data_IF_134311497185
#
_entry.id   IF_134311497185
#
_cell.length_a   1.000
_cell.length_b   1.000
_cell.length_c   1.000
_cell.angle_alpha   90.00
_cell.angle_beta   90.00
_cell.angle_gamma   90.00
#
_symmetry.space_group_name_H-M   'P 1'
#
loop_
_entity.id
_entity.type
_entity.pdbx_description
1 polymer ?
#
# COMPACT_ATOMS: atom_id res chain seq x y z
N UNK A 1 -21.15 13.14 15.03
CA UNK A 1 -20.50 12.17 15.08
C UNK A 1 -19.56 12.70 13.75
N UNK A 2 -18.48 12.10 13.40
CA UNK A 2 -17.44 12.14 12.74
C UNK A 2 -17.38 11.52 11.58
N UNK A 3 -17.32 11.33 10.48
CA UNK A 3 -17.39 10.31 9.23
C UNK A 3 -15.52 10.19 9.08
N UNK A 4 -14.73 9.15 9.12
CA UNK A 4 -13.66 8.75 8.88
C UNK A 4 -13.38 7.71 7.47
N UNK A 5 -12.15 7.50 7.01
CA UNK A 5 -11.55 6.63 6.13
C UNK A 5 -10.24 6.04 6.98
N UNK A 6 -10.15 4.74 7.29
CA UNK A 6 -9.12 4.43 7.58
C UNK A 6 -8.19 3.57 6.44
N UNK A 7 -6.83 4.44 6.71
CA UNK A 7 -6.09 4.36 5.81
C UNK A 7 -5.16 2.98 6.29
N UNK A 8 -4.53 2.22 5.37
CA UNK A 8 -3.84 1.07 5.92
C UNK A 8 -2.73 1.42 5.49
N UNK A 9 -1.51 1.38 6.14
CA UNK A 9 -0.30 1.91 5.87
C UNK A 9 0.99 0.90 6.22
N UNK A 10 1.73 0.76 5.06
CA UNK A 10 3.01 -0.20 5.40
C UNK A 10 4.11 1.18 5.19
N UNK A 11 4.63 0.83 6.60
CA UNK A 11 6.11 1.91 6.68
C UNK A 11 7.13 1.11 7.02
N UNK A 12 8.34 2.02 7.33
CA UNK A 12 9.57 1.21 8.03
C UNK A 12 9.70 1.61 8.98
N UNK A 13 9.67 1.06 9.82
CA UNK A 13 9.73 0.83 11.74
C UNK A 13 11.21 1.41 11.98
N UNK A 14 11.45 2.14 13.04
CA UNK A 14 12.64 2.47 13.72
C UNK A 14 13.90 1.31 13.81
N UNK A 15 14.10 0.41 13.55
CA UNK A 15 14.24 -0.96 13.64
C UNK A 15 14.55 -1.31 12.15
N UNK A 16 14.71 -0.70 11.24
CA UNK A 16 14.54 -0.46 9.58
C UNK A 16 13.26 -1.70 8.81
N UNK A 17 12.85 -2.15 9.84
CA UNK A 17 11.56 -3.26 9.02
C UNK A 17 10.07 -2.49 8.91
N UNK A 18 9.81 -3.12 7.55
CA UNK A 18 8.67 -3.30 7.46
C UNK A 18 7.23 -3.66 8.66
N UNK A 19 6.12 -2.54 9.07
CA UNK A 19 5.35 -3.46 9.34
C UNK A 19 4.28 -2.57 9.29
N UNK A 20 2.84 -2.78 9.54
CA UNK A 20 1.62 -2.22 9.06
C UNK A 20 1.32 -1.16 10.37
N UNK A 21 0.69 -0.17 9.86
CA UNK A 21 -0.18 0.43 10.80
C UNK A 21 -1.47 1.13 10.10
N UNK A 22 -2.42 1.67 11.06
CA UNK A 22 -3.69 1.86 10.45
C UNK A 22 -3.49 3.70 11.26
N UNK A 23 -4.38 4.60 10.19
CA UNK A 23 -4.79 6.10 10.47
C UNK A 23 -5.74 6.47 9.77
N UNK A 24 -6.39 6.91 10.79
CA UNK A 24 -8.08 7.94 10.72
C UNK A 24 -7.62 9.08 9.54
N UNK A 25 -8.61 8.97 8.37
CA UNK A 25 -8.06 10.43 7.47
C UNK A 25 -9.99 10.95 7.77
N UNK A 26 -9.78 11.69 8.15
CA UNK A 26 -11.28 12.74 8.98
C UNK A 26 -11.94 13.09 7.44
N UNK A 27 -13.33 12.67 6.86
CA UNK A 27 -13.91 13.42 6.18
C UNK A 27 -14.57 14.75 6.67
N UNK A 28 -14.39 15.53 6.32
CA UNK A 28 -14.50 17.14 6.65
C UNK A 28 -15.62 17.65 6.00
N UNK A 29 -15.67 17.63 4.56
CA UNK A 29 -16.16 17.75 3.95
C UNK A 29 -17.26 17.35 2.97
N UNK A 30 -17.98 18.20 2.02
CA UNK A 30 -19.13 17.51 1.21
C UNK A 30 -20.15 17.48 1.99
N UNK A 31 -21.20 16.76 1.82
CA UNK A 31 -22.58 16.61 2.73
C UNK A 31 -22.73 15.63 3.18
N UNK A 32 -23.82 14.83 4.17
CA UNK A 32 -24.03 13.50 5.00
C UNK A 32 -23.64 12.87 3.71
N UNK A 33 -24.66 13.10 2.83
CA UNK A 33 -25.09 11.42 2.27
C UNK A 33 -23.22 11.41 1.26
N UNK A 34 -22.86 12.46 1.20
CA UNK A 34 -21.59 12.49 0.50
C UNK A 34 -20.36 12.76 0.98
N UNK A 35 -19.73 12.16 2.05
CA UNK A 35 -18.77 12.91 2.39
C UNK A 35 -17.29 12.75 2.16
N UNK A 36 -16.54 13.90 2.27
CA UNK A 36 -15.00 13.94 1.36
C UNK A 36 -14.23 13.99 2.59
N UNK A 37 -13.02 13.43 2.25
CA UNK A 37 -11.69 14.18 2.88
C UNK A 37 -11.32 15.40 1.99
N UNK A 38 -10.45 16.27 2.62
CA UNK A 38 -9.88 17.43 1.91
C UNK A 38 -9.31 16.94 0.71
N UNK A 39 -9.64 17.60 -0.44
CA UNK A 39 -8.73 17.33 -1.57
C UNK A 39 -7.41 17.47 -0.95
N UNK A 40 -6.40 16.01 -1.54
CA UNK A 40 -5.25 15.37 -1.49
C UNK A 40 -4.32 15.95 -2.47
N UNK A 41 -3.12 16.55 -2.36
CA UNK A 41 -2.46 16.53 -3.44
C UNK A 41 -1.94 15.12 -4.32
N UNK A 42 -1.55 15.15 -5.27
CA UNK A 42 -0.86 13.69 -5.75
C UNK A 42 0.08 14.22 -6.73
N UNK A 43 1.19 13.15 -6.55
CA UNK A 43 2.53 12.89 -8.08
C UNK A 43 1.73 12.85 -9.55
N UNK A 44 0.58 12.50 -9.54
CA UNK A 44 -0.04 11.50 -10.72
C UNK A 44 -0.15 9.70 -10.16
N UNK A 45 -0.77 9.44 -10.76
CA UNK A 45 -1.31 7.57 -11.09
C UNK A 45 -1.07 7.02 -11.88
N UNK A 46 -0.85 5.92 -11.77
CA UNK A 46 -0.53 5.09 -13.08
C UNK A 46 -1.29 3.56 -12.91
N UNK A 47 -1.76 2.96 -13.94
CA UNK A 47 -2.24 1.90 -13.92
C UNK A 47 -1.42 1.10 -14.05
N UNK A 48 -1.37 -0.31 -13.24
CA UNK A 48 -0.27 -1.96 -13.37
C UNK A 48 -1.86 -2.74 -13.57
N UNK A 49 -1.19 -4.06 -14.48
CA UNK A 49 -1.69 -5.54 -14.80
C UNK A 49 -0.27 -6.18 -14.38
N UNK A 50 -0.33 -7.54 -13.58
CA UNK A 50 0.46 -8.16 -12.90
C UNK A 50 -0.14 -9.77 -13.51
N UNK A 51 0.43 -10.82 -13.97
CA UNK A 51 -0.12 -11.68 -14.54
C UNK A 51 -0.19 -12.91 -13.46
N UNK A 52 -1.22 -13.76 -13.49
CA UNK A 52 -0.95 -14.69 -12.72
C UNK A 52 0.11 -15.50 -12.70
N UNK A 53 0.68 -15.94 -11.71
CA UNK A 53 1.77 -16.23 -10.73
C UNK A 53 3.21 -15.39 -10.79
N UNK A 54 2.75 -13.74 -11.03
CA UNK A 54 3.59 -12.58 -10.93
C UNK A 54 3.83 -12.52 -9.05
N UNK A 55 5.24 -12.76 -8.67
CA UNK A 55 5.92 -12.36 -7.13
C UNK A 55 7.24 -11.73 -7.24
N UNK A 56 7.05 -10.95 -6.30
CA UNK A 56 8.54 -10.11 -6.29
C UNK A 56 9.75 -10.54 -5.55
N UNK A 57 10.99 -9.86 -5.80
CA UNK A 57 12.03 -9.73 -4.60
C UNK A 57 11.46 -9.04 -3.34
N UNK A 58 12.56 -9.38 -2.30
CA UNK A 58 12.33 -8.25 -1.40
C UNK A 58 12.51 -6.88 -1.75
N UNK A 59 11.91 -5.62 -1.34
CA UNK A 59 12.30 -4.56 -2.19
C UNK A 59 11.53 -3.52 -0.97
N UNK A 60 12.07 -2.64 -1.45
CA UNK A 60 11.38 -0.82 -0.45
C UNK A 60 10.74 -0.13 -1.74
N UNK A 61 9.54 0.94 -1.24
CA UNK A 61 8.54 1.82 -2.02
C UNK A 61 9.90 2.96 -2.49
N UNK A 62 10.12 3.15 -3.57
CA UNK A 62 10.40 4.10 -4.34
C UNK A 62 10.28 5.05 -3.57
N UNK A 63 8.74 5.89 -3.49
CA UNK A 63 8.14 6.91 -3.23
C UNK A 63 7.19 6.86 -2.46
N UNK A 64 6.36 7.11 -1.98
CA UNK A 64 5.47 6.64 -1.31
C UNK A 64 4.31 6.52 -2.25
N UNK A 65 3.47 5.81 -2.05
CA UNK A 65 2.23 5.98 -3.12
C UNK A 65 1.03 5.21 -2.38
N UNK A 66 -0.26 5.26 -2.45
CA UNK A 66 -1.63 4.62 -2.68
C UNK A 66 -1.34 3.65 -3.46
N UNK A 67 -1.63 2.21 -3.31
CA UNK A 67 -2.46 1.12 -3.94
C UNK A 67 -3.63 0.29 -3.52
N UNK A 68 -4.72 0.69 -4.66
CA UNK A 68 -5.48 0.13 -4.38
C UNK A 68 -5.59 -0.76 -5.61
N UNK A 69 -6.83 -1.73 -5.10
CA UNK A 69 -6.87 -3.23 -5.89
C UNK A 69 -8.15 -3.13 -6.66
N UNK A 70 -8.04 -3.16 -8.07
CA UNK A 70 -9.20 -2.56 -8.77
C UNK A 70 -9.63 -4.69 -9.12
N UNK A 71 -8.65 -5.29 -9.47
CA UNK A 71 -9.20 -6.93 -10.10
C UNK A 71 -7.62 -7.74 -9.66
N UNK A 72 -8.50 -8.75 -9.04
CA UNK A 72 -7.27 -9.97 -8.79
C UNK A 72 -6.95 -9.94 -7.34
N UNK A 73 -6.14 -10.55 -6.37
CA UNK A 73 -5.48 -10.13 -5.24
C UNK A 73 -4.22 -10.10 -5.31
N UNK A 74 -3.70 -9.53 -3.83
CA UNK A 74 -2.11 -8.92 -4.16
C UNK A 74 -1.90 -9.63 -2.38
N UNK A 75 -0.78 -10.24 -2.06
CA UNK A 75 -0.22 -10.68 -1.11
C UNK A 75 0.99 -9.87 -0.83
N UNK A 76 1.02 -9.35 0.60
CA UNK A 76 1.81 -8.84 1.00
C UNK A 76 2.65 -9.59 2.18
N UNK A 77 3.93 -9.95 1.98
CA UNK A 77 4.65 -10.33 2.96
C UNK A 77 5.88 -9.61 3.62
N UNK A 78 6.22 -9.62 4.74
CA UNK A 78 7.10 -8.99 5.99
C UNK A 78 8.17 -10.09 6.30
N UNK A 79 9.30 -9.93 6.66
CA UNK A 79 10.20 -10.40 6.80
C UNK A 79 10.20 -11.18 8.26
N UNK A 80 9.16 -11.21 9.05
CA UNK A 80 8.27 -11.88 9.95
C UNK A 80 7.66 -12.95 9.48
N UNK A 81 7.45 -13.32 8.02
CA UNK A 81 7.09 -14.36 7.44
C UNK A 81 5.39 -14.17 7.75
N UNK A 82 4.92 -12.96 8.13
CA UNK A 82 3.58 -12.87 8.24
C UNK A 82 2.95 -11.82 7.02
N UNK A 83 1.96 -12.33 6.39
CA UNK A 83 1.21 -11.57 4.87
C UNK A 83 0.40 -11.07 5.42
N UNK A 84 -0.66 -10.30 4.28
CA UNK A 84 -1.82 -9.76 4.31
C UNK A 84 -2.15 -9.53 3.00
N UNK A 85 -3.11 -9.86 2.44
CA UNK A 85 -4.33 -10.60 1.36
C UNK A 85 -5.18 -9.06 1.05
N UNK A 86 -5.07 -8.29 -0.37
CA UNK A 86 -5.85 -7.01 -0.28
C UNK A 86 -6.46 -7.50 -1.73
N UNK A 87 -7.54 -7.53 -1.71
CA UNK A 87 -8.56 -7.91 -2.36
C UNK A 87 -9.67 -6.86 -3.10
N UNK A 88 -10.01 -7.03 -4.69
CA UNK A 88 -10.74 -5.43 -5.37
C UNK A 88 -11.59 -4.85 -4.23
N UNK A 89 -11.28 -3.49 -4.34
CA UNK A 89 -12.14 -2.33 -3.44
C UNK A 89 -10.93 -1.91 -2.25
N UNK A 90 -10.34 -2.94 -1.56
CA UNK A 90 -8.92 -2.45 -0.77
C UNK A 90 -8.02 -1.57 -1.02
N UNK A 91 -7.32 -1.52 -0.52
CA UNK A 91 -6.24 -0.52 -0.54
C UNK A 91 -5.12 -0.75 0.58
N UNK A 92 -3.74 -0.63 0.35
CA UNK A 92 -2.81 0.38 1.61
C UNK A 92 -1.88 1.51 0.54
N UNK A 93 -1.47 2.08 1.31
CA UNK A 93 -0.53 3.27 1.41
C UNK A 93 0.89 2.63 1.51
N UNK A 94 1.56 2.97 0.55
CA UNK A 94 3.20 1.93 0.39
C UNK A 94 4.23 3.27 0.84
N UNK A 95 4.33 2.98 1.93
CA UNK A 95 5.41 4.08 2.73
C UNK A 95 6.86 3.33 3.40
N UNK A 96 6.87 2.31 2.74
CA UNK A 96 7.95 1.44 3.48
C UNK A 96 9.60 2.27 2.53
N UNK A 97 9.89 3.06 2.73
CA UNK A 97 10.58 3.61 2.51
C UNK A 97 12.31 3.95 3.18
N UNK A 98 13.39 3.72 3.11
CA UNK A 98 14.39 3.34 3.87
C UNK A 98 14.91 4.78 3.90
N UNK A 99 15.35 5.65 5.21
CA UNK A 99 16.43 6.89 5.40
C UNK A 99 17.46 6.62 4.28
N UNK A 100 18.00 8.13 3.88
CA UNK A 100 18.78 8.01 2.87
C UNK A 100 20.17 8.17 3.44
N UNK A 101 20.64 7.59 2.93
CA UNK A 101 22.04 6.73 3.22
C UNK A 101 21.77 5.57 3.58
N UNK A 102 20.96 4.85 4.17
CA UNK A 102 20.44 3.38 4.74
C UNK A 102 21.13 2.44 3.16
N UNK A 103 21.68 1.02 3.15
CA UNK A 103 22.00 0.30 2.39
C UNK A 103 20.67 -0.35 2.43
N UNK A 104 20.17 -0.99 1.40
CA UNK A 104 19.18 -1.87 1.38
C UNK A 104 19.46 -3.43 2.03
N UNK A 105 19.22 -4.06 2.64
CA UNK A 105 19.22 -5.22 3.47
C UNK A 105 18.40 -6.29 3.26
N UNK A 106 18.64 -7.69 2.45
CA UNK A 106 17.58 -7.77 1.78
C UNK A 106 16.78 -9.14 2.85
N UNK A 107 17.64 -9.51 3.85
CA UNK A 107 17.33 -10.06 4.77
C UNK A 107 16.86 -9.01 6.50
N UNK A 108 16.64 -7.83 5.93
CA UNK A 108 16.36 -6.87 7.33
C UNK A 108 14.93 -5.93 6.69
N UNK A 109 14.98 -5.34 5.73
CA UNK A 109 14.61 -4.73 4.94
C UNK A 109 13.27 -4.83 4.03
N UNK A 110 12.43 -4.16 3.91
CA UNK A 110 11.57 -4.55 2.69
C UNK A 110 10.49 -5.63 2.88
N UNK A 111 9.94 -5.59 1.98
CA UNK A 111 8.53 -6.55 1.60
C UNK A 111 8.11 -7.01 0.44
N UNK A 112 7.81 -7.80 0.13
CA UNK A 112 7.41 -8.58 -1.23
C UNK A 112 5.93 -9.40 -1.73
N UNK A 113 5.58 -9.09 -2.30
CA UNK A 113 4.03 -9.11 -2.97
C UNK A 113 4.26 -10.32 -4.28
N UNK A 114 2.88 -10.51 -4.31
CA UNK A 114 2.59 -12.01 -5.19
C UNK A 114 1.15 -12.03 -5.49
N UNK A 115 1.13 -11.93 -6.65
CA UNK A 115 -0.53 -12.21 -7.35
C UNK A 115 -0.99 -13.50 -6.70
N UNK A 116 -2.40 -13.78 -5.73
CA UNK A 116 -3.12 -15.03 -5.76
C UNK A 116 -4.32 -15.02 -6.91
N UNK A 117 -4.91 -16.23 -6.72
CA UNK A 117 -6.34 -16.37 -7.04
C UNK A 117 -6.09 -16.63 -8.85
N UNK A 118 -7.06 -16.77 -9.37
CA UNK A 118 -7.08 -17.49 -11.09
C UNK A 118 -6.76 -15.85 -11.92
N UNK A 119 -7.09 -14.97 -11.31
CA UNK A 119 -7.17 -13.57 -12.16
C UNK A 119 -6.23 -12.70 -12.16
N UNK A 120 -5.52 -12.31 -13.18
CA UNK A 120 -4.81 -11.20 -13.13
C UNK A 120 -4.44 -10.13 -12.02
N UNK A 121 -4.22 -9.72 -11.83
CA UNK A 121 -3.55 -8.24 -10.75
C UNK A 121 -3.64 -7.25 -11.06
N UNK A 122 -5.00 -6.53 -10.79
CA UNK A 122 -4.94 -4.87 -11.22
C UNK A 122 -5.07 -4.02 -10.39
N UNK A 123 -4.12 -3.02 -10.65
CA UNK A 123 -3.81 -1.87 -9.13
C UNK A 123 -3.52 -0.50 -10.15
N UNK A 124 -4.08 0.05 -9.15
CA UNK A 124 -4.11 2.23 -9.36
C UNK A 124 -2.89 2.41 -8.16
N UNK A 125 -2.37 2.71 -8.55
CA UNK A 125 -1.13 3.67 -7.65
C UNK A 125 -1.11 5.22 -8.12
N UNK A 126 -1.12 5.87 -7.08
CA UNK A 126 -1.19 6.95 -7.00
C UNK A 126 -0.39 7.39 -5.91
N UNK A 127 0.88 8.39 -6.18
CA UNK A 127 1.86 8.71 -5.65
C UNK A 127 0.99 9.99 -4.66
N UNK A 128 2.32 10.16 -3.71
CA UNK A 128 1.53 11.28 -3.02
C UNK A 128 1.58 10.90 -1.39
#
# INVERSE_FOLDING_TARGET
MSATFTQTILFTDTDGRARWRERPIALTEGKPAAMLSPLMPSGGYQLRTSPVGFRSEFHCTGEPQWVFILGGQMEIFLQDGSSRVFSPGEHFYSADTLPAGTAFDAQLHGHWSRQLGPDPLVTLFVRG
#
